data_IF_024372987257
#
_entry.id   IF_024372987257
#
_cell.length_a   1.000
_cell.length_b   1.000
_cell.length_c   1.000
_cell.angle_alpha   90.00
_cell.angle_beta   90.00
_cell.angle_gamma   90.00
#
_symmetry.space_group_name_H-M   'P 1'
#
loop_
_entity.id
_entity.type
_entity.pdbx_description
1 polymer ?
#
# COMPACT_ATOMS: atom_id res chain seq x y z
N UNK A 1 36.75 -9.07 23.77
CA UNK A 1 37.13 -9.05 22.26
C UNK A 1 35.81 -9.47 22.12
N UNK A 2 34.48 -8.94 21.84
CA UNK A 2 33.22 -9.45 21.95
C UNK A 2 32.69 -10.43 20.38
N UNK A 3 31.40 -11.08 20.40
CA UNK A 3 31.83 -11.75 18.83
C UNK A 3 31.19 -10.31 17.72
N UNK A 4 32.38 -10.39 16.66
CA UNK A 4 32.20 -9.44 15.60
C UNK A 4 31.17 -10.21 14.68
N UNK A 5 30.69 -11.00 14.39
CA UNK A 5 30.13 -11.68 13.22
C UNK A 5 28.71 -12.55 14.15
N UNK A 6 27.40 -12.48 13.67
CA UNK A 6 26.70 -13.17 13.75
C UNK A 6 25.73 -13.83 12.80
N UNK A 7 24.77 -15.13 13.27
CA UNK A 7 23.94 -15.68 12.74
C UNK A 7 23.53 -15.38 11.45
N UNK A 8 23.54 -15.67 9.85
CA UNK A 8 22.68 -15.75 9.17
C UNK A 8 21.28 -15.80 8.81
N UNK A 9 21.03 -16.86 10.21
CA UNK A 9 20.13 -18.30 9.86
C UNK A 9 18.53 -16.93 9.87
N UNK A 10 18.49 -15.93 10.16
CA UNK A 10 17.36 -15.22 10.40
C UNK A 10 16.97 -14.09 9.25
N UNK A 11 17.71 -14.21 8.53
CA UNK A 11 17.70 -13.35 7.06
C UNK A 11 15.95 -13.44 6.86
N UNK A 12 15.56 -12.54 6.25
CA UNK A 12 13.72 -12.40 5.64
C UNK A 12 12.98 -12.46 6.21
N UNK A 13 13.48 -13.28 7.80
CA UNK A 13 11.94 -14.07 8.40
C UNK A 13 10.89 -13.36 8.44
N UNK A 14 11.30 -11.62 8.83
CA UNK A 14 9.65 -11.06 9.15
C UNK A 14 9.42 -11.04 7.89
N UNK A 15 9.98 -10.67 6.30
CA UNK A 15 9.04 -10.72 5.25
C UNK A 15 8.65 -11.79 4.70
N UNK A 16 8.77 -13.25 5.53
CA UNK A 16 8.19 -14.47 5.11
C UNK A 16 6.80 -14.86 5.90
N UNK A 17 6.69 -14.21 7.04
CA UNK A 17 6.07 -14.32 8.02
C UNK A 17 5.40 -13.73 8.14
N UNK A 18 5.14 -12.74 7.45
CA UNK A 18 3.84 -11.19 7.16
C UNK A 18 2.79 -12.17 6.52
N UNK A 19 1.62 -12.73 7.08
CA UNK A 19 0.42 -13.02 6.20
C UNK A 19 0.18 -12.57 5.03
N UNK A 20 -0.13 -13.03 3.91
CA UNK A 20 -0.43 -12.64 2.59
C UNK A 20 -2.05 -12.07 2.54
N UNK A 21 -2.48 -11.01 2.37
CA UNK A 21 -3.75 -10.43 2.36
C UNK A 21 -4.43 -10.41 0.96
N UNK A 22 -4.95 -11.75 0.80
CA UNK A 22 -5.79 -11.96 -0.65
C UNK A 22 -7.49 -11.32 -0.92
N UNK A 23 -7.36 -10.23 -1.67
CA UNK A 23 -8.57 -10.02 -2.27
C UNK A 23 -9.30 -11.05 -3.56
N UNK A 24 -9.88 -11.22 -3.11
CA UNK A 24 -11.05 -12.02 -3.80
C UNK A 24 -11.35 -11.55 -5.60
N UNK A 25 -10.80 -12.59 -6.03
CA UNK A 25 -10.83 -12.53 -7.76
C UNK A 25 -12.42 -12.21 -7.88
N UNK A 26 -12.88 -11.27 -8.75
CA UNK A 26 -14.29 -11.69 -10.00
C UNK A 26 -13.50 -13.02 -10.96
N UNK A 27 -14.41 -13.98 -10.85
CA UNK A 27 -14.36 -14.67 -11.50
C UNK A 27 -13.43 -14.59 -12.85
N UNK A 28 -12.62 -15.58 -13.50
CA UNK A 28 -12.63 -16.42 -14.78
C UNK A 28 -11.58 -17.91 -14.41
N UNK A 29 -11.81 -19.03 -14.83
CA UNK A 29 -11.26 -20.05 -15.05
C UNK A 29 -9.62 -20.49 -15.81
N UNK A 30 -8.87 -20.34 -15.01
CA UNK A 30 -7.34 -21.03 -16.02
C UNK A 30 -6.89 -21.49 -15.07
N UNK A 31 -5.59 -20.86 -14.27
CA UNK A 31 -3.85 -21.10 -14.09
C UNK A 31 -3.80 -20.76 -12.57
N UNK A 32 -3.81 -22.26 -12.04
CA UNK A 32 -3.90 -22.19 -10.86
C UNK A 32 -2.41 -22.52 -10.46
N UNK A 33 -1.48 -23.03 -11.21
CA UNK A 33 -0.39 -23.79 -10.93
C UNK A 33 0.99 -22.83 -10.36
N UNK A 34 1.25 -21.52 -11.02
CA UNK A 34 2.36 -20.69 -10.86
C UNK A 34 1.95 -20.19 -9.79
N UNK A 35 1.30 -20.22 -8.84
CA UNK A 35 1.12 -18.96 -7.96
C UNK A 35 2.40 -19.05 -6.89
N UNK A 36 3.48 -19.33 -6.33
CA UNK A 36 4.37 -19.53 -5.75
C UNK A 36 5.72 -18.59 -5.99
N UNK A 37 5.96 -17.69 -6.66
CA UNK A 37 7.06 -16.80 -7.63
C UNK A 37 6.75 -15.12 -6.90
N UNK A 38 6.10 -14.80 -6.06
CA UNK A 38 5.44 -13.36 -6.25
C UNK A 38 4.69 -12.93 -4.41
N UNK A 39 6.12 -13.33 -4.23
CA UNK A 39 5.77 -12.25 -2.20
C UNK A 39 5.74 -11.17 -2.48
N UNK A 40 5.38 -10.23 -3.40
CA UNK A 40 5.10 -8.86 -3.38
C UNK A 40 3.23 -8.59 -3.83
N UNK A 41 2.83 -8.03 -2.96
CA UNK A 41 1.03 -7.45 -2.78
C UNK A 41 0.77 -7.09 -4.63
N UNK A 42 -0.42 -8.03 -5.05
CA UNK A 42 -0.82 -7.12 -6.16
C UNK A 42 -1.19 -6.12 -5.98
N UNK A 43 -0.44 -5.17 -6.53
CA UNK A 43 -1.42 -3.73 -6.21
C UNK A 43 -3.05 -3.15 -6.72
N UNK A 44 -3.91 -3.57 -5.84
CA UNK A 44 -5.58 -3.33 -6.52
C UNK A 44 -5.04 -2.55 -7.55
N UNK A 45 -5.92 -2.94 -8.52
CA UNK A 45 -6.27 -1.89 -9.85
C UNK A 45 -6.90 -0.53 -9.35
N UNK A 46 -6.68 0.29 -9.47
CA UNK A 46 -7.00 1.69 -9.19
C UNK A 46 -7.39 2.09 -9.96
N UNK A 47 -8.46 2.94 -9.84
CA UNK A 47 -8.13 4.10 -11.38
C UNK A 47 -6.85 4.90 -11.58
N UNK A 48 -6.37 5.11 -12.45
CA UNK A 48 -5.08 5.98 -12.90
C UNK A 48 -5.22 7.32 -12.80
N UNK A 49 -4.47 7.19 -11.66
CA UNK A 49 -4.46 9.14 -11.35
C UNK A 49 -3.81 9.99 -12.66
N UNK A 50 -4.67 10.89 -12.36
CA UNK A 50 -4.23 11.67 -14.09
C UNK A 50 -2.76 12.56 -13.64
N UNK A 51 -2.45 12.90 -14.95
CA UNK A 51 -1.04 13.32 -14.73
C UNK A 51 -1.12 14.55 -15.17
N UNK A 52 -0.02 15.26 -14.66
CA UNK A 52 0.11 17.15 -15.27
C UNK A 52 -0.42 18.03 -14.85
N UNK A 53 -1.17 18.86 -15.60
CA UNK A 53 -2.19 20.03 -15.20
C UNK A 53 -3.30 19.09 -14.41
N UNK A 54 -4.04 18.16 -14.99
CA UNK A 54 -5.05 17.33 -14.19
C UNK A 54 -4.84 17.07 -12.67
N UNK A 55 -3.88 16.89 -12.54
CA UNK A 55 -3.66 16.28 -11.06
C UNK A 55 -3.57 17.83 -10.14
N UNK A 56 -2.93 18.79 -11.26
CA UNK A 56 -2.86 19.73 -10.41
C UNK A 56 -4.06 20.64 -10.04
N UNK A 57 -4.77 20.55 -10.55
CA UNK A 57 -6.62 20.70 -10.40
C UNK A 57 -7.03 19.85 -9.62
N UNK A 58 -6.93 18.61 -9.54
CA UNK A 58 -7.35 18.03 -8.19
C UNK A 58 -7.31 17.78 -6.84
N UNK A 59 -5.80 18.73 -7.24
CA UNK A 59 -4.87 18.73 -5.78
C UNK A 59 -5.48 20.26 -5.55
N UNK A 60 -5.31 20.99 -6.12
CA UNK A 60 -5.56 22.36 -5.68
C UNK A 60 -6.79 22.61 -5.25
N UNK A 61 -8.58 21.94 -5.60
CA UNK A 61 -9.45 21.65 -5.11
C UNK A 61 -9.58 21.17 -4.02
N UNK A 62 -9.22 19.87 -3.49
CA UNK A 62 -9.05 19.07 -2.50
C UNK A 62 -8.28 19.71 -1.26
N UNK A 63 -7.60 20.30 -2.03
CA UNK A 63 -6.52 21.77 -0.59
C UNK A 63 -7.18 22.72 -0.62
N UNK A 64 -7.96 23.38 -1.22
CA UNK A 64 -8.41 24.86 -1.18
C UNK A 64 -9.51 25.53 -0.79
N UNK A 65 -10.22 24.70 -1.78
CA UNK A 65 -12.09 24.73 -2.16
C UNK A 65 -12.62 23.77 -0.85
N UNK A 66 -12.38 22.32 -1.41
CA UNK A 66 -13.45 21.65 -0.61
C UNK A 66 -13.22 21.46 0.71
N UNK A 67 -12.14 22.17 1.66
CA UNK A 67 -11.77 21.94 2.74
C UNK A 67 -12.33 21.68 3.79
N UNK A 68 -11.92 20.47 4.50
CA UNK A 68 -13.09 19.92 5.37
C UNK A 68 -12.16 20.21 6.94
N UNK A 69 -12.29 20.96 7.49
CA UNK A 69 -11.51 21.27 8.97
C UNK A 69 -12.06 20.36 9.93
N UNK A 70 -11.76 19.09 10.09
CA UNK A 70 -11.80 18.61 11.12
C UNK A 70 -10.98 18.60 12.69
N UNK A 71 -11.61 20.03 13.27
CA UNK A 71 -11.03 20.39 14.60
C UNK A 71 -9.22 20.62 14.63
N UNK A 72 -9.12 21.73 14.63
CA UNK A 72 -7.65 22.01 14.59
C UNK A 72 -6.73 22.35 13.40
N UNK A 73 -5.56 21.96 13.30
CA UNK A 73 -4.40 22.02 11.88
C UNK A 73 -5.04 21.22 11.29
N UNK A 74 -4.96 21.41 10.16
CA UNK A 74 -5.56 20.26 9.14
C UNK A 74 -4.46 18.82 8.67
N UNK A 75 -4.91 18.36 8.37
CA UNK A 75 -4.77 16.38 8.46
C UNK A 75 -5.01 16.16 7.29
N UNK A 76 -3.49 15.88 6.19
CA UNK A 76 -4.17 15.57 5.11
C UNK A 76 -4.38 14.22 4.72
N UNK A 77 -3.98 13.17 5.97
CA UNK A 77 -4.52 11.55 5.54
C UNK A 77 -4.88 11.29 7.18
N UNK A 78 -5.67 11.77 7.69
CA UNK A 78 -6.35 11.15 8.87
C UNK A 78 -6.62 9.86 8.63
N UNK A 79 -6.06 8.97 10.13
CA UNK A 79 -6.94 7.85 9.92
C UNK A 79 -8.40 7.55 10.35
N UNK A 80 -9.27 6.95 10.22
CA UNK A 80 -10.49 6.81 10.80
C UNK A 80 -10.83 6.86 12.20
N UNK A 81 -11.19 8.10 13.36
CA UNK A 81 -11.03 8.35 14.76
C UNK A 81 -11.99 7.45 14.86
N UNK A 82 -11.74 6.56 15.95
CA UNK A 82 -12.49 4.71 16.19
C UNK A 82 -14.26 4.93 16.10
#
# INVERSE_FOLDING_TARGET
>A
MGKVHGSLARAGKVKSQTPKVRNPPRTDRGEKMERWRHAAVEPQEKKKTPKGRAKKRITYTRRFVNVTMTGGKRKMNPNPTS
#
